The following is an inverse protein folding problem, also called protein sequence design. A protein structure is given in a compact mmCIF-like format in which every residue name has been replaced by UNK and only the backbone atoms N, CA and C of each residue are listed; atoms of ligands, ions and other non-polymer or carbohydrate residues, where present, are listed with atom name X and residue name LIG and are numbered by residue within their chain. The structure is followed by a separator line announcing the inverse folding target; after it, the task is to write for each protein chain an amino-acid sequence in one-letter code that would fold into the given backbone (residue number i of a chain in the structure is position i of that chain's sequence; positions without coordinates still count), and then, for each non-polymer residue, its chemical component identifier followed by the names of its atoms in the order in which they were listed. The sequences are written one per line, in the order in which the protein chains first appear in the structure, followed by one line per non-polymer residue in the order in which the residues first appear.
data_IF_171739150322
#
_entry.id   IF_171739150322
#
_cell.length_a   1.000
_cell.length_b   1.000
_cell.length_c   1.000
_cell.angle_alpha   90.00
_cell.angle_beta   90.00
_cell.angle_gamma   90.00
#
_symmetry.space_group_name_H-M   'P 1'
#
loop_
_entity.id
_entity.type
_entity.pdbx_description
1 polymer ?
#
# COMPACT_ATOMS: atom_id res chain seq x y z
N UNK A 1 -40.45 124.97 -15.14
CA UNK A 1 -40.61 123.67 -14.22
C UNK A 1 -40.12 123.98 -13.26
N UNK A 2 -41.27 122.93 -12.51
CA UNK A 2 -41.49 123.53 -10.64
C UNK A 2 -39.97 122.71 -9.69
N UNK A 3 -39.83 123.15 -9.46
CA UNK A 3 -38.65 122.44 -7.94
C UNK A 3 -38.63 121.28 -8.07
N UNK A 4 -40.02 120.75 -7.53
CA UNK A 4 -40.35 119.62 -7.41
C UNK A 4 -40.31 118.55 -8.47
N UNK A 5 -40.34 118.80 -9.21
CA UNK A 5 -39.94 118.33 -10.23
C UNK A 5 -38.52 117.42 -10.28
N UNK A 6 -37.72 118.31 -10.58
CA UNK A 6 -36.00 118.13 -10.58
C UNK A 6 -35.84 117.58 -8.95
N UNK A 7 -36.25 117.52 -8.05
CA UNK A 7 -36.12 117.05 -6.72
C UNK A 7 -36.65 115.65 -6.74
N UNK A 8 -37.92 115.26 -7.74
CA UNK A 8 -38.60 113.66 -7.84
C UNK A 8 -37.03 113.42 -8.78
N UNK A 9 -36.41 114.00 -9.59
CA UNK A 9 -35.97 112.97 -10.57
C UNK A 9 -34.38 112.88 -9.78
N UNK A 10 -34.13 113.82 -9.47
CA UNK A 10 -32.82 113.32 -8.33
C UNK A 10 -32.93 111.97 -7.85
N UNK A 11 -34.06 112.25 -6.75
CA UNK A 11 -34.36 110.94 -6.19
C UNK A 11 -34.85 109.61 -6.01
N UNK A 12 -35.10 109.71 -7.66
CA UNK A 12 -35.43 108.29 -8.65
C UNK A 12 -33.97 108.12 -9.04
N UNK A 13 -33.53 109.10 -9.79
CA UNK A 13 -31.61 108.34 -10.21
C UNK A 13 -31.00 107.91 -9.12
N UNK A 14 -31.20 108.51 -7.69
CA UNK A 14 -30.11 108.47 -6.42
C UNK A 14 -30.78 106.84 -6.37
N UNK A 15 -31.94 106.71 -6.20
CA UNK A 15 -32.64 105.43 -5.64
C UNK A 15 -32.24 104.32 -6.68
N UNK A 16 -32.08 104.21 -8.02
CA UNK A 16 -31.72 103.27 -8.83
C UNK A 16 -30.67 103.85 -8.56
N UNK A 17 -29.60 104.05 -8.77
CA UNK A 17 -27.88 104.24 -8.50
C UNK A 17 -27.93 103.27 -6.72
N UNK A 18 -28.10 103.51 -6.03
CA UNK A 18 -28.14 103.36 -4.84
C UNK A 18 -28.64 101.63 -4.90
N UNK A 19 -29.92 101.50 -5.30
CA UNK A 19 -30.59 100.07 -5.51
C UNK A 19 -29.52 99.27 -6.35
N UNK A 20 -29.21 99.31 -7.37
CA UNK A 20 -28.44 99.24 -8.33
C UNK A 20 -27.04 98.72 -7.51
N UNK A 21 -25.64 99.34 -7.15
CA UNK A 21 -24.86 99.02 -5.96
C UNK A 21 -25.37 97.84 -5.34
N UNK A 22 -26.23 97.79 -4.56
CA UNK A 22 -26.30 96.68 -3.69
C UNK A 22 -26.58 95.56 -4.44
N UNK A 23 -27.50 95.59 -5.38
CA UNK A 23 -27.68 94.37 -6.34
C UNK A 23 -26.49 93.37 -6.92
N UNK A 24 -25.68 94.42 -7.42
CA UNK A 24 -24.45 94.16 -7.84
C UNK A 24 -23.72 93.51 -6.54
N UNK A 25 -23.25 94.40 -5.31
CA UNK A 25 -22.29 93.81 -4.14
C UNK A 25 -23.30 92.38 -3.57
N UNK A 26 -23.89 92.08 -3.63
CA UNK A 26 -25.15 91.09 -2.92
C UNK A 26 -24.74 89.87 -4.06
N UNK A 27 -24.45 90.09 -5.80
CA UNK A 27 -24.76 88.58 -6.60
C UNK A 27 -22.96 89.07 -6.49
N UNK A 28 -22.01 89.22 -6.68
CA UNK A 28 -20.67 89.26 -6.97
C UNK A 28 -20.43 88.93 -5.23
N UNK A 29 -21.01 88.99 -3.89
CA UNK A 29 -20.84 88.10 -2.52
C UNK A 29 -21.17 86.64 -2.95
N UNK A 30 -22.45 86.83 -3.60
CA UNK A 30 -22.71 84.95 -3.25
C UNK A 30 -22.03 84.43 -4.85
N UNK A 31 -21.63 85.40 -5.50
CA UNK A 31 -20.96 84.00 -6.74
C UNK A 31 -19.64 83.89 -6.34
N UNK A 32 -18.63 84.40 -5.48
CA UNK A 32 -17.67 84.49 -4.69
C UNK A 32 -17.95 83.05 -3.57
N UNK A 33 -18.79 82.91 -2.47
CA UNK A 33 -19.22 82.67 -1.90
C UNK A 33 -19.56 80.61 -2.60
N UNK A 34 -20.45 81.17 -3.30
CA UNK A 34 -20.33 79.59 -3.67
C UNK A 34 -19.53 79.17 -4.69
N UNK A 35 -18.86 79.71 -5.03
CA UNK A 35 -17.65 79.21 -5.94
C UNK A 35 -16.78 78.44 -5.35
N UNK A 36 -16.12 79.36 -4.33
CA UNK A 36 -14.98 78.89 -3.17
C UNK A 36 -15.51 78.07 -1.96
N UNK A 37 -16.89 78.27 -1.79
CA UNK A 37 -17.53 76.72 -0.97
C UNK A 37 -17.33 75.35 -1.69
N UNK A 38 -18.00 76.03 -3.21
CA UNK A 38 -18.17 74.23 -4.07
C UNK A 38 -16.87 74.09 -3.99
N UNK A 39 -15.96 75.30 -4.48
CA UNK A 39 -14.20 74.24 -5.25
C UNK A 39 -14.01 73.71 -4.26
N UNK A 40 -13.61 74.41 -2.68
CA UNK A 40 -13.08 73.54 -1.83
C UNK A 40 -13.60 72.58 -1.33
N UNK A 41 -14.76 72.82 -0.71
CA UNK A 41 -15.59 71.77 -0.06
C UNK A 41 -15.66 70.53 -1.09
N UNK A 42 -15.57 70.81 -2.32
CA UNK A 42 -15.77 69.11 -3.31
C UNK A 42 -14.61 69.08 -3.25
N UNK A 43 -13.02 69.65 -3.61
CA UNK A 43 -11.84 69.12 -4.22
C UNK A 43 -11.75 68.26 -2.61
N UNK A 44 -11.37 69.03 -1.40
CA UNK A 44 -11.05 68.58 -0.24
C UNK A 44 -12.02 67.04 0.20
N UNK A 45 -13.58 67.18 -0.16
CA UNK A 45 -13.93 66.05 -0.04
C UNK A 45 -14.10 65.02 -0.47
N UNK A 46 -13.14 65.17 -1.91
CA UNK A 46 -13.44 64.19 -3.07
C UNK A 46 -11.51 63.36 -2.53
N UNK A 47 -10.73 64.68 -2.24
CA UNK A 47 -9.36 63.81 -2.07
C UNK A 47 -9.38 62.90 -0.83
N UNK A 48 -10.27 63.46 -0.10
CA UNK A 48 -9.91 62.68 1.52
C UNK A 48 -10.59 61.96 1.29
N UNK A 49 -12.32 61.59 0.35
CA UNK A 49 -12.69 60.25 0.69
C UNK A 49 -12.46 59.54 -0.31
N UNK A 50 -11.61 60.22 -1.33
CA UNK A 50 -10.66 59.07 -2.13
C UNK A 50 -9.44 58.78 -1.55
N UNK A 51 -8.37 59.21 -1.13
CA UNK A 51 -7.37 58.60 -0.90
C UNK A 51 -7.95 57.91 0.68
N UNK A 52 -8.55 58.04 1.42
CA UNK A 52 -8.90 57.53 2.65
C UNK A 52 -9.91 56.26 1.99
N UNK A 53 -10.84 56.30 1.65
CA UNK A 53 -11.58 55.01 1.00
C UNK A 53 -10.81 54.05 0.56
N UNK A 54 -10.28 54.84 -0.62
CA UNK A 54 -9.64 53.66 -1.88
C UNK A 54 -8.14 52.83 -0.85
N UNK A 55 -6.94 53.86 -0.41
CA UNK A 55 -6.14 53.49 0.06
C UNK A 55 -6.36 52.63 1.11
N UNK A 56 -7.36 52.54 2.08
CA UNK A 56 -7.65 52.34 3.13
C UNK A 56 -8.03 50.50 2.59
N UNK A 57 -9.55 50.83 2.25
CA UNK A 57 -10.06 49.44 0.90
C UNK A 57 -9.13 48.77 0.48
N UNK A 58 -8.53 49.50 -0.08
CA UNK A 58 -7.59 48.70 -1.08
C UNK A 58 -6.57 47.91 -0.52
N UNK A 59 -5.92 48.94 0.02
CA UNK A 59 -4.67 47.85 1.21
C UNK A 59 -5.31 47.00 1.90
N UNK A 60 -5.97 47.53 2.72
CA UNK A 60 -6.69 46.41 3.91
C UNK A 60 -7.31 45.37 2.90
N UNK A 61 -7.82 45.06 2.18
CA UNK A 61 -8.03 44.06 1.12
C UNK A 61 -7.35 43.25 0.05
N UNK A 62 -6.31 43.70 -0.39
CA UNK A 62 -5.40 43.33 -0.75
C UNK A 62 -4.16 42.38 0.10
N UNK A 63 -4.28 43.00 1.42
CA UNK A 63 -3.50 41.78 2.94
C UNK A 63 -3.97 41.32 3.22
N UNK A 64 -5.57 40.98 3.37
CA UNK A 64 -6.29 40.33 4.02
C UNK A 64 -6.97 39.36 2.89
N UNK A 65 -7.02 39.03 1.94
CA UNK A 65 -7.41 38.50 0.93
C UNK A 65 -5.98 37.96 0.36
N UNK A 66 -4.94 38.40 0.39
CA UNK A 66 -3.59 37.37 -0.22
C UNK A 66 -3.22 36.75 0.95
N UNK A 67 -3.26 37.45 2.46
CA UNK A 67 -3.24 36.30 3.43
C UNK A 67 -4.20 35.05 3.55
N UNK A 68 -5.36 35.19 3.82
CA UNK A 68 -6.18 34.11 4.42
C UNK A 68 -6.12 33.12 2.81
N UNK A 69 -5.97 34.02 1.69
CA UNK A 69 -6.10 32.83 0.79
C UNK A 69 -4.93 32.26 0.28
N UNK A 70 -3.86 32.77 0.30
CA UNK A 70 -2.77 32.12 0.46
C UNK A 70 -2.24 30.83 1.90
N UNK A 71 -2.83 31.15 2.94
CA UNK A 71 -3.05 30.29 3.97
C UNK A 71 -3.94 29.08 3.64
N UNK A 72 -4.54 29.28 3.57
CA UNK A 72 -6.15 28.28 2.96
C UNK A 72 -5.94 27.33 1.74
N UNK A 73 -5.11 28.34 0.42
CA UNK A 73 -4.89 27.38 -0.61
C UNK A 73 -3.46 26.35 -0.63
N UNK A 74 -2.58 27.04 0.54
CA UNK A 74 -1.48 25.75 0.79
C UNK A 74 -2.01 24.84 1.82
N UNK A 75 -2.54 24.98 2.70
CA UNK A 75 -2.76 24.29 3.93
C UNK A 75 -3.74 22.80 3.50
N UNK A 76 -4.68 23.44 3.03
CA UNK A 76 -5.42 22.41 2.16
C UNK A 76 -4.99 21.50 0.72
N UNK A 77 -4.38 22.57 -0.22
CA UNK A 77 -4.01 21.86 -1.60
C UNK A 77 -2.66 20.77 -0.97
N UNK A 78 -1.99 21.35 0.02
CA UNK A 78 -0.87 20.55 0.39
C UNK A 78 -1.28 19.16 1.28
N UNK A 79 -2.32 19.08 2.23
CA UNK A 79 -2.12 18.23 3.02
C UNK A 79 -3.16 17.26 2.41
N UNK A 80 -4.31 17.83 1.39
CA UNK A 80 -4.29 16.60 0.98
C UNK A 80 -4.03 16.01 -0.43
N UNK A 81 -2.83 17.19 -0.85
CA UNK A 81 -2.20 16.15 -1.60
C UNK A 81 -0.71 15.22 -1.27
N UNK A 82 -0.51 15.58 0.13
CA UNK A 82 0.90 15.39 0.48
C UNK A 82 -0.31 13.62 1.16
N UNK A 83 -1.50 13.83 1.83
CA UNK A 83 -2.06 12.52 2.36
C UNK A 83 -2.64 12.14 1.75
N UNK A 84 -3.50 12.07 0.32
CA UNK A 84 -3.69 11.19 -0.41
C UNK A 84 -2.92 10.39 -1.44
N UNK A 85 -1.82 11.58 -2.00
CA UNK A 85 -1.03 11.03 -2.77
C UNK A 85 0.31 10.22 -2.35
N UNK A 86 0.47 10.58 -0.41
CA UNK A 86 1.43 9.24 -0.18
C UNK A 86 0.86 8.49 0.49
N UNK A 87 0.19 8.61 1.20
CA UNK A 87 -1.21 6.99 1.58
C UNK A 87 -1.15 6.94 0.21
N UNK A 88 -1.97 6.87 -0.23
CA UNK A 88 -2.24 6.01 -1.15
C UNK A 88 -1.20 5.21 -2.53
N UNK A 89 -0.52 6.24 -2.86
CA UNK A 89 0.76 5.53 -3.51
C UNK A 89 1.72 4.81 -3.06
N UNK A 90 1.41 5.31 -1.74
CA UNK A 90 2.63 3.85 -0.69
C UNK A 90 1.55 2.77 -0.45
N UNK A 91 0.57 2.89 0.06
CA UNK A 91 -0.13 1.73 0.23
C UNK A 91 -0.24 0.88 -1.36
N UNK A 92 -1.11 1.35 -2.13
CA UNK A 92 -0.76 0.54 -3.15
C UNK A 92 0.40 0.14 -3.78
N UNK A 93 1.41 0.60 -4.01
CA UNK A 93 2.38 0.36 -4.17
C UNK A 93 3.26 -0.52 -3.48
N UNK A 94 3.24 -0.39 -2.42
CA UNK A 94 3.58 -1.18 -1.53
C UNK A 94 3.13 -2.69 -1.26
N UNK A 95 1.85 -2.41 -1.12
CA UNK A 95 0.55 -3.70 -1.26
C UNK A 95 1.01 -4.43 -2.65
N UNK A 96 0.89 -3.81 -3.40
CA UNK A 96 0.58 -4.56 -4.85
C UNK A 96 2.30 -4.95 -4.96
N UNK A 97 3.33 -3.99 -4.94
CA UNK A 97 4.49 -4.69 -5.60
C UNK A 97 5.57 -5.61 -4.38
N UNK A 98 4.72 -5.48 -3.02
CA UNK A 98 5.68 -6.31 -2.11
C UNK A 98 4.41 -7.66 -2.12
N UNK A 99 3.12 -7.28 -2.40
CA UNK A 99 2.26 -8.78 -2.00
C UNK A 99 2.85 -9.41 -3.60
N UNK A 100 2.63 -9.14 -4.72
CA UNK A 100 2.38 -9.46 -6.19
C UNK A 100 4.07 -9.88 -6.22
N UNK A 101 5.26 -8.78 -5.52
CA UNK A 101 6.39 -9.70 -6.49
C UNK A 101 6.90 -10.37 -5.16
N UNK A 102 6.34 -10.32 -3.70
CA UNK A 102 7.02 -11.68 -2.53
C UNK A 102 6.56 -12.89 -3.38
N UNK A 103 4.92 -12.58 -3.52
CA UNK A 103 4.39 -13.93 -3.97
C UNK A 103 4.66 -14.72 -5.09
N UNK A 104 5.11 -13.90 -5.75
CA UNK A 104 5.40 -14.49 -7.17
C UNK A 104 7.13 -14.76 -7.17
N UNK A 105 7.96 -13.97 -6.25
CA UNK A 105 9.10 -14.44 -6.02
C UNK A 105 9.49 -15.20 -5.45
N UNK A 106 9.02 -15.40 -4.01
CA UNK A 106 8.60 -16.69 -3.19
C UNK A 106 8.06 -18.18 -4.11
N UNK A 107 7.14 -17.76 -4.73
CA UNK A 107 6.44 -19.16 -5.53
C UNK A 107 7.45 -19.15 -6.22
N UNK A 108 8.14 -18.80 -7.51
CA UNK A 108 9.02 -19.25 -8.30
C UNK A 108 10.23 -19.56 -7.18
N UNK A 109 11.20 -18.80 -6.93
CA UNK A 109 12.33 -19.23 -6.94
C UNK A 109 11.99 -20.85 -5.52
N UNK A 110 11.17 -20.23 -4.32
CA UNK A 110 10.39 -21.78 -3.44
C UNK A 110 10.23 -22.35 -4.29
N UNK A 111 9.58 -22.91 -5.24
CA UNK A 111 9.00 -24.47 -6.17
C UNK A 111 9.82 -24.55 -6.83
N UNK A 112 10.57 -23.79 -8.03
CA UNK A 112 11.56 -24.34 -9.06
C UNK A 112 12.65 -24.43 -8.49
N UNK A 113 13.19 -23.66 -7.20
CA UNK A 113 14.58 -23.59 -6.68
C UNK A 113 14.72 -24.59 -5.99
N UNK A 114 13.34 -25.07 -5.10
CA UNK A 114 13.48 -26.65 -4.40
C UNK A 114 13.10 -27.31 -4.61
N UNK A 115 12.02 -27.43 -5.99
CA UNK A 115 11.62 -28.47 -6.58
C UNK A 115 12.99 -28.83 -7.36
N UNK A 116 13.80 -28.48 -8.34
CA UNK A 116 15.04 -28.49 -8.78
C UNK A 116 16.03 -28.65 -8.28
N UNK A 117 16.56 -28.03 -7.41
CA UNK A 117 17.78 -28.51 -6.25
C UNK A 117 17.27 -29.41 -5.80
N UNK A 118 15.93 -30.06 -5.10
CA UNK A 118 16.22 -31.15 -4.16
C UNK A 118 15.89 -32.46 -5.12
N UNK A 119 15.18 -32.31 -5.94
CA UNK A 119 15.15 -33.80 -7.40
C UNK A 119 16.60 -34.10 -7.84
N UNK A 120 17.56 -32.86 -8.35
CA UNK A 120 18.59 -33.31 -8.51
C UNK A 120 19.80 -33.05 -7.76
N UNK A 121 20.04 -32.61 -6.26
CA UNK A 121 20.98 -33.05 -5.11
C UNK A 121 20.48 -34.47 -4.94
N UNK A 122 19.20 -35.17 -4.43
CA UNK A 122 18.75 -35.88 -4.64
C UNK A 122 19.11 -36.93 -5.72
N UNK A 123 18.83 -36.91 -6.69
CA UNK A 123 19.09 -38.01 -7.91
C UNK A 123 20.65 -37.94 -8.16
N UNK A 124 21.18 -37.28 -7.75
CA UNK A 124 22.78 -37.11 -7.84
C UNK A 124 22.79 -38.28 -6.48
N UNK A 125 22.79 -37.90 -5.54
CA UNK A 125 23.24 -38.52 -3.99
C UNK A 125 22.94 -39.83 -4.12
N UNK A 126 21.66 -40.03 -4.94
CA UNK A 126 20.73 -41.60 -4.66
C UNK A 126 21.52 -42.16 -5.89
N UNK A 127 21.74 -41.87 -7.13
CA UNK A 127 22.20 -42.35 -8.07
C UNK A 127 23.74 -42.58 -7.81
N UNK A 128 24.32 -41.53 -7.51
CA UNK A 128 25.87 -41.58 -7.08
C UNK A 128 26.23 -43.03 -5.72
N UNK A 129 25.06 -42.84 -4.70
CA UNK A 129 25.06 -43.87 -3.81
C UNK A 129 25.03 -45.08 -4.21
N UNK A 130 23.64 -45.17 -4.90
CA UNK A 130 23.12 -46.37 -5.56
C UNK A 130 24.29 -47.02 -6.21
N UNK A 131 25.69 -46.23 -7.34
CA UNK A 131 26.33 -46.83 -8.12
C UNK A 131 27.67 -46.65 -7.19
N UNK A 132 28.11 -46.22 -6.30
CA UNK A 132 29.00 -46.29 -5.17
C UNK A 132 29.06 -47.47 -4.78
N UNK A 133 27.76 -47.33 -3.63
CA UNK A 133 27.11 -48.58 -2.80
C UNK A 133 26.85 -49.56 -3.69
N UNK A 134 26.98 -50.09 -4.77
CA UNK A 134 25.73 -50.77 -5.37
C UNK A 134 26.83 -52.38 -5.59
N UNK A 135 28.21 -51.60 -6.38
CA UNK A 135 29.08 -52.60 -5.85
C UNK A 135 29.08 -53.89 -5.34
N UNK A 136 28.38 -53.97 -4.99
CA UNK A 136 27.61 -54.78 -3.26
C UNK A 136 26.36 -55.67 -3.85
N UNK A 137 25.66 -55.61 -4.89
CA UNK A 137 24.82 -56.21 -5.18
C UNK A 137 23.27 -56.10 -4.03
N UNK A 138 22.89 -55.17 -3.81
CA UNK A 138 21.54 -55.11 -3.08
C UNK A 138 19.97 -54.76 -4.75
N UNK A 139 19.91 -56.23 -4.36
CA UNK A 139 18.10 -56.65 -5.00
C UNK A 139 17.13 -55.56 -3.96
N UNK A 140 17.09 -54.55 -4.31
CA UNK A 140 15.65 -53.80 -3.41
C UNK A 140 14.58 -54.47 -3.68
N UNK A 141 13.52 -54.51 -2.88
CA UNK A 141 12.54 -55.02 -3.32
C UNK A 141 11.06 -54.41 -2.47
N UNK A 142 9.80 -54.61 -3.50
CA UNK A 142 8.64 -54.10 -2.46
C UNK A 142 8.34 -54.30 -1.06
N UNK A 143 8.25 -54.07 -0.23
CA UNK A 143 7.89 -54.85 1.07
C UNK A 143 6.59 -55.59 0.98
N UNK A 144 5.67 -56.14 1.95
CA UNK A 144 4.64 -56.12 2.31
C UNK A 144 3.95 -55.26 3.20
N UNK A 145 3.01 -54.97 2.97
CA UNK A 145 2.33 -53.76 4.48
C UNK A 145 2.52 -54.18 5.81
N UNK A 146 2.80 -55.30 6.17
CA UNK A 146 3.22 -56.01 7.38
C UNK A 146 4.65 -55.62 7.78
N UNK A 147 5.42 -55.33 6.65
CA UNK A 147 7.23 -55.52 6.57
C UNK A 147 7.21 -53.97 6.55
N UNK A 148 6.51 -53.55 6.01
CA UNK A 148 6.54 -51.89 5.87
C UNK A 148 6.64 -51.50 7.23
N UNK A 149 5.28 -51.64 8.17
CA UNK A 149 4.74 -51.67 9.44
C UNK A 149 5.85 -51.74 10.42
N UNK A 150 6.42 -53.10 10.15
CA UNK A 150 7.40 -53.21 11.27
C UNK A 150 8.71 -52.35 11.29
N UNK A 151 9.21 -52.26 9.73
CA UNK A 151 10.33 -51.75 9.59
C UNK A 151 9.95 -50.03 10.13
N UNK A 152 8.86 -49.91 9.76
CA UNK A 152 8.72 -48.23 10.44
C UNK A 152 8.86 -47.89 12.00
N UNK A 153 8.02 -49.20 12.56
CA UNK A 153 8.66 -49.41 14.02
C UNK A 153 9.55 -49.28 14.69
N UNK A 154 10.50 -49.80 13.81
CA UNK A 154 12.30 -50.42 14.60
C UNK A 154 13.04 -49.40 13.44
N UNK A 155 13.13 -48.58 12.77
CA UNK A 155 14.21 -47.71 11.94
C UNK A 155 14.77 -46.86 12.65
N UNK A 156 13.82 -45.95 13.64
CA UNK A 156 14.06 -45.31 14.57
C UNK A 156 14.33 -43.64 13.94
N UNK A 157 13.71 -43.08 12.83
CA UNK A 157 14.36 -42.03 12.23
C UNK A 157 13.39 -40.78 12.94
N UNK A 158 12.29 -41.08 13.70
CA UNK A 158 10.98 -40.19 14.57
C UNK A 158 11.93 -40.21 15.40
N UNK A 159 13.07 -40.50 15.95
CA UNK A 159 13.77 -40.44 16.91
C UNK A 159 14.48 -38.94 17.21
N UNK A 160 15.01 -38.27 16.02
CA UNK A 160 15.70 -37.01 15.86
C UNK A 160 15.13 -36.61 16.08
N UNK A 161 15.40 -34.78 16.59
CA UNK A 161 14.64 -33.67 16.86
C UNK A 161 14.54 -33.09 15.48
N UNK A 162 13.53 -31.91 15.52
CA UNK A 162 13.50 -31.32 14.60
C UNK A 162 13.99 -30.02 14.48
N UNK A 163 14.85 -29.79 13.60
CA UNK A 163 15.66 -27.97 14.05
C UNK A 163 15.64 -27.48 12.86
N UNK A 164 15.05 -26.81 12.65
CA UNK A 164 14.84 -25.31 11.91
C UNK A 164 15.65 -25.34 10.87
N UNK A 165 16.00 -25.34 9.69
CA UNK A 165 16.89 -25.06 8.72
C UNK A 165 18.27 -26.14 8.90
N UNK A 166 18.39 -26.85 9.91
CA UNK A 166 19.54 -27.77 10.02
C UNK A 166 19.30 -29.46 9.89
N UNK A 167 17.74 -29.81 10.66
CA UNK A 167 17.39 -30.98 10.01
C UNK A 167 15.55 -30.90 10.12
N UNK A 168 15.26 -30.70 9.01
CA UNK A 168 13.86 -30.70 8.65
C UNK A 168 13.27 -32.28 7.82
N UNK A 169 12.10 -31.72 7.44
CA UNK A 169 11.74 -33.46 6.41
C UNK A 169 12.20 -33.64 5.20
N UNK A 170 12.94 -33.40 4.91
CA UNK A 170 13.76 -33.53 3.60
C UNK A 170 15.18 -34.35 4.20
N UNK A 171 15.62 -34.12 5.57
CA UNK A 171 16.67 -35.28 6.45
C UNK A 171 16.12 -36.66 7.13
N UNK A 172 14.94 -36.16 7.83
CA UNK A 172 14.13 -37.39 7.75
C UNK A 172 13.60 -38.26 6.79
N UNK A 173 13.32 -38.11 5.65
CA UNK A 173 13.18 -38.76 4.33
C UNK A 173 13.97 -39.23 3.74
N UNK A 174 15.29 -39.13 4.03
CA UNK A 174 16.50 -39.41 3.24
C UNK A 174 17.05 -40.66 4.42
N UNK A 175 16.95 -39.88 5.65
CA UNK A 175 17.42 -41.35 6.26
C UNK A 175 16.60 -42.35 6.83
N UNK A 176 15.35 -42.33 6.39
CA UNK A 176 14.54 -43.28 6.55
C UNK A 176 14.52 -44.00 5.35
N UNK A 177 15.07 -43.33 4.31
CA UNK A 177 15.34 -44.42 3.15
C UNK A 177 16.01 -44.79 2.93
N UNK A 178 17.39 -44.09 3.69
CA UNK A 178 18.29 -45.06 3.65
C UNK A 178 18.72 -46.46 4.85
N UNK A 179 17.42 -45.89 6.12
CA UNK A 179 17.44 -47.28 6.82
C UNK A 179 16.67 -48.30 6.05
N UNK A 180 15.78 -48.08 4.76
CA UNK A 180 14.70 -49.12 4.57
C UNK A 180 15.44 -49.37 3.57
N UNK A 181 16.50 -48.72 2.33
CA UNK A 181 17.63 -49.48 1.95
C UNK A 181 18.42 -50.65 2.30
N UNK A 182 19.25 -50.09 3.80
CA UNK A 182 20.27 -51.03 4.55
C UNK A 182 19.13 -52.33 4.58
N UNK A 183 17.61 -52.40 4.57
CA UNK A 183 17.08 -53.71 5.16
C UNK A 183 16.56 -54.34 3.44
N UNK A 184 17.30 -53.81 2.31
CA UNK A 184 16.61 -54.41 1.23
C UNK A 184 15.38 -53.88 0.56
N UNK A 185 14.42 -52.63 1.03
CA UNK A 185 13.52 -52.25 0.68
C UNK A 185 13.70 -51.37 0.03
N UNK A 186 12.61 -51.21 -1.30
CA UNK A 186 12.70 -50.04 -2.08
C UNK A 186 11.56 -48.77 -1.72
N UNK A 187 11.95 -48.19 -1.58
CA UNK A 187 11.39 -46.46 -1.08
C UNK A 187 11.42 -45.55 -1.76
N UNK A 188 10.19 -44.70 -2.02
CA UNK A 188 10.17 -43.56 -2.69
C UNK A 188 10.57 -42.20 -1.49
N UNK A 189 11.33 -41.30 -2.29
CA UNK A 189 11.48 -40.14 -1.86
C UNK A 189 9.91 -39.51 -2.46
N UNK A 190 9.24 -38.77 -1.69
CA UNK A 190 8.06 -37.83 -1.82
C UNK A 190 7.91 -36.34 -1.86
N UNK A 191 7.86 -35.96 -3.18
CA UNK A 191 7.27 -34.21 -2.55
C UNK A 191 6.02 -34.33 -2.58
N UNK A 192 5.59 -33.71 -1.59
CA UNK A 192 3.82 -32.72 -1.88
C UNK A 192 3.93 -31.45 -2.02
N UNK A 193 3.29 -30.85 -2.84
CA UNK A 193 3.12 -29.21 -2.87
C UNK A 193 1.73 -28.78 -1.87
N UNK A 194 2.01 -27.63 -1.66
CA UNK A 194 0.42 -26.69 -1.41
C UNK A 194 0.38 -25.53 -2.41
N UNK A 195 -0.25 -24.69 -2.08
CA UNK A 195 0.19 -23.25 -2.80
C UNK A 195 1.39 -22.50 -2.71
N UNK A 196 1.45 -22.71 -1.22
CA UNK A 196 2.64 -21.73 -0.18
C UNK A 196 3.73 -22.61 -0.22
N UNK A 197 4.46 -23.71 -0.74
CA UNK A 197 5.82 -24.27 0.02
C UNK A 197 5.00 -25.79 -0.10
N UNK A 198 6.38 -26.78 0.32
CA UNK A 198 6.20 -28.10 -0.03
C UNK A 198 7.03 -28.76 0.94
N UNK A 199 6.44 -29.99 1.13
CA UNK A 199 6.91 -30.93 2.31
C UNK A 199 7.48 -32.20 1.99
N UNK A 200 8.24 -33.06 2.49
CA UNK A 200 9.03 -33.84 1.78
C UNK A 200 8.47 -35.29 2.98
N UNK A 201 8.23 -36.65 1.69
CA UNK A 201 7.43 -37.65 2.63
C UNK A 201 8.35 -38.60 2.42
N UNK A 202 8.03 -39.87 2.58
CA UNK A 202 8.17 -41.59 2.02
C UNK A 202 7.17 -41.97 1.99
N UNK A 203 7.19 -43.07 0.76
CA UNK A 203 6.40 -44.03 0.54
C UNK A 203 7.21 -45.37 -0.02
N UNK A 204 5.94 -46.76 0.36
CA UNK A 204 6.50 -48.11 0.10
C UNK A 204 5.38 -48.22 -1.04
N UNK A 205 5.83 -49.12 -2.33
CA UNK A 205 4.72 -49.09 -3.02
C UNK A 205 4.74 -50.94 -2.94
N UNK A 206 3.34 -51.07 -1.97
CA UNK A 206 3.41 -52.32 -0.91
C UNK A 206 2.84 -53.66 -2.00
N UNK A 207 3.41 -54.83 -1.89
CA UNK A 207 3.42 -55.61 -2.80
C UNK A 207 1.34 -56.38 -2.18
N UNK A 208 0.73 -55.97 -1.74
CA UNK A 208 -0.33 -56.35 -1.17
C UNK A 208 -1.31 -55.31 -0.68
N UNK A 209 -1.27 -53.85 -0.27
CA UNK A 209 -2.12 -53.17 -0.26
C UNK A 209 -1.51 -52.07 -1.54
N UNK A 210 -1.17 -51.93 -2.22
CA UNK A 210 -0.25 -50.70 -3.28
C UNK A 210 0.42 -49.40 -2.62
N UNK A 211 0.54 -48.98 -2.47
CA UNK A 211 1.14 -47.23 -2.46
C UNK A 211 0.71 -46.72 -1.39
N UNK A 212 1.50 -46.80 -0.29
CA UNK A 212 1.24 -46.04 0.96
C UNK A 212 2.54 -45.20 1.68
N UNK A 213 1.67 -43.85 1.56
CA UNK A 213 2.54 -42.71 2.48
C UNK A 213 2.96 -42.67 3.51
N UNK A 214 4.15 -42.36 4.04
CA UNK A 214 4.28 -42.16 5.34
C UNK A 214 5.32 -40.53 5.79
N UNK A 215 4.78 -40.14 7.22
CA UNK A 215 5.13 -39.09 7.65
C UNK A 215 6.82 -39.56 8.45
N UNK A 216 8.06 -39.45 7.84
CA UNK A 216 9.22 -40.09 8.50
C UNK A 216 9.31 -39.73 9.95
N UNK A 217 8.62 -38.09 10.48
CA UNK A 217 8.72 -37.72 11.50
C UNK A 217 7.94 -38.21 13.02
N UNK A 218 6.91 -38.87 12.46
CA UNK A 218 6.29 -39.58 13.56
C UNK A 218 5.55 -40.85 13.18
N UNK A 219 6.25 -41.70 12.06
CA UNK A 219 5.66 -43.16 11.43
C UNK A 219 3.86 -43.11 10.84
N UNK A 220 3.99 -42.38 11.02
CA UNK A 220 2.48 -41.78 10.49
C UNK A 220 2.31 -42.13 9.08
N UNK A 221 0.95 -42.99 8.89
CA UNK A 221 0.23 -43.31 7.22
C UNK A 221 -0.17 -42.51 7.06
N UNK A 222 -0.14 -41.54 6.37
CA UNK A 222 -0.59 -39.91 5.49
C UNK A 222 -1.84 -40.96 4.58
N UNK A 223 -2.97 -40.31 4.03
CA UNK A 223 -3.79 -40.19 3.53
C UNK A 223 -3.48 -39.07 2.64
N UNK A 224 -2.70 -39.38 1.25
CA UNK A 224 -2.13 -37.99 0.45
C UNK A 224 -3.15 -38.03 -0.83
N UNK A 225 -3.45 -37.28 -1.60
CA UNK A 225 -4.45 -37.07 -2.73
C UNK A 225 -4.47 -35.80 -3.09
N UNK A 226 -4.30 -35.36 -3.94
CA UNK A 226 -4.55 -33.77 -4.75
C UNK A 226 -5.95 -33.63 -4.44
N UNK A 227 -6.08 -32.12 -4.15
CA UNK A 227 -7.41 -31.40 -3.86
C UNK A 227 -7.85 -32.06 -2.45
N UNK A 228 -6.79 -32.71 -1.66
CA UNK A 228 -7.10 -32.85 0.51
C UNK A 228 -6.12 -31.60 0.64
N UNK A 229 -6.97 -31.79 2.03
CA UNK A 229 -5.67 -30.68 2.74
C UNK A 229 -5.01 -32.15 3.28
N UNK A 230 -4.18 -31.87 3.99
CA UNK A 230 -2.57 -32.67 4.41
C UNK A 230 -3.20 -32.74 5.78
N UNK A 231 -3.54 -31.89 6.39
CA UNK A 231 -3.79 -31.74 7.64
C UNK A 231 -4.66 -33.18 8.16
N UNK A 232 -4.76 -33.95 9.41
CA UNK A 232 -5.58 -34.82 9.77
C UNK A 232 -6.61 -34.37 10.94
N UNK A 233 -7.71 -33.98 10.12
CA UNK A 233 -9.02 -33.59 11.13
C UNK A 233 -8.91 -33.86 12.39
N UNK A 234 -8.48 -35.37 12.44
CA UNK A 234 -8.55 -36.45 14.03
C UNK A 234 -7.84 -36.00 14.60
N UNK A 235 -6.56 -35.42 14.45
CA UNK A 235 -5.20 -35.45 15.57
C UNK A 235 -4.85 -34.44 15.58
N UNK A 236 -5.08 -33.29 14.74
CA UNK A 236 -4.57 -31.85 15.07
C UNK A 236 -5.43 -30.69 14.72
N UNK A 237 -5.90 -29.30 15.01
CA UNK A 237 -6.19 -28.32 14.69
C UNK A 237 -5.81 -27.92 13.49
N UNK A 238 -7.02 -27.79 12.33
CA UNK A 238 -6.63 -27.25 11.52
C UNK A 238 -5.70 -26.11 10.80
N UNK A 239 -4.40 -26.01 10.40
CA UNK A 239 -3.12 -24.91 10.42
C UNK A 239 -4.31 -24.07 9.75
N UNK A 240 -3.57 -22.43 10.20
CA UNK A 240 -4.14 -21.27 9.81
C UNK A 240 -3.72 -20.92 8.28
N UNK A 241 -3.28 -21.72 7.21
CA UNK A 241 -2.69 -21.69 6.09
C UNK A 241 -3.48 -22.54 5.17
N UNK A 242 -3.91 -22.45 3.89
CA UNK A 242 -4.35 -23.44 2.86
C UNK A 242 -3.20 -24.68 2.86
N UNK A 243 -3.33 -25.80 3.38
CA UNK A 243 -2.64 -27.17 2.54
C UNK A 243 -3.06 -28.33 2.18
N UNK A 244 -4.01 -27.66 1.12
CA UNK A 244 -4.76 -28.75 0.11
C UNK A 244 -3.14 -29.17 -0.66
N UNK A 245 -3.34 -29.92 -0.92
CA UNK A 245 -2.10 -30.81 -2.00
C UNK A 245 -2.97 -30.32 -3.41
N UNK A 246 -1.78 -29.82 -4.17
CA UNK A 246 -1.58 -29.51 -4.86
C UNK A 246 -0.74 -30.21 -6.31
N UNK A 247 0.34 -30.90 -5.55
CA UNK A 247 1.16 -31.93 -6.40
C UNK A 247 1.28 -33.45 -5.43
N UNK A 248 1.87 -34.31 -6.33
CA UNK A 248 2.55 -35.17 -5.45
C UNK A 248 3.83 -35.79 -6.97
N UNK A 249 4.85 -35.95 -6.48
CA UNK A 249 6.26 -36.27 -7.25
C UNK A 249 6.72 -37.05 -6.42
N UNK A 250 6.48 -38.88 -7.09
CA UNK A 250 7.35 -39.88 -6.47
C UNK A 250 8.74 -39.70 -7.35
N UNK A 251 9.93 -40.20 -6.29
CA UNK A 251 11.17 -40.15 -6.72
C UNK A 251 11.92 -41.37 -6.42
N UNK A 252 12.28 -42.55 -6.97
CA UNK A 252 12.23 -43.85 -6.65
C UNK A 252 13.73 -43.68 -6.19
#
# INVERSE_FOLDING_TARGET
MSKITAVVAVLLLLGVTVGGTWIISYEQAYDIGYESGTVDGFDDGQQQGYNTGYNTGYATGEESGKKEGYKTGRSEGYEEGQTYGWLMGRSEGYTTGHQEGYEEGHRIGYDEGFDTGNETAYTIAYTKGIIEGAGRGYTLRDPTYREARTFISTDGTDRHKYIDDVYDCKHYSRDFIINAMKQGYHCFYVIIGFSDGAHALVAFNTTDRGMVYIEPQSDRFMKVKVGMVYWNRDIYRAPSWDDTVTKIVLIP
#
